data_IF_690947095659
#
_entry.id   IF_690947095659
#
_cell.length_a   1.000
_cell.length_b   1.000
_cell.length_c   1.000
_cell.angle_alpha   90.00
_cell.angle_beta   90.00
_cell.angle_gamma   90.00
#
_symmetry.space_group_name_H-M   'P 1'
#
loop_
_entity.id
_entity.type
_entity.pdbx_description
1 polymer ?
#
# COMPACT_ATOMS: atom_id res chain seq x y z
N UNK A 1 -27.29 18.52 16.06
CA UNK A 1 -27.55 19.43 14.74
C UNK A 1 -28.96 19.15 14.54
N UNK A 2 -30.06 19.93 14.42
CA UNK A 2 -31.41 20.01 13.51
C UNK A 2 -31.09 19.79 12.23
N UNK A 3 -31.32 18.86 11.82
CA UNK A 3 -31.12 18.58 10.30
C UNK A 3 -32.72 19.36 9.63
N UNK A 4 -32.62 20.56 8.52
CA UNK A 4 -33.16 21.12 8.05
C UNK A 4 -34.36 19.87 7.01
N UNK A 5 -35.43 20.23 7.07
CA UNK A 5 -36.46 19.37 6.60
C UNK A 5 -36.45 19.25 4.94
N UNK A 6 -35.72 20.74 4.61
CA UNK A 6 -35.83 20.81 2.76
C UNK A 6 -33.91 19.85 2.31
N UNK A 7 -33.30 19.86 3.26
CA UNK A 7 -32.24 19.80 3.01
C UNK A 7 -31.56 18.83 2.43
N UNK A 8 -32.39 17.87 1.72
CA UNK A 8 -32.28 16.74 1.09
C UNK A 8 -33.40 16.63 -0.51
N UNK A 9 -33.76 17.68 -0.22
CA UNK A 9 -34.86 17.73 -1.31
C UNK A 9 -34.11 18.10 -2.81
N UNK A 10 -33.16 18.50 -2.76
CA UNK A 10 -32.55 18.66 -4.08
C UNK A 10 -31.33 18.04 -3.91
N UNK A 11 -30.54 17.60 -5.56
CA UNK A 11 -29.12 16.94 -5.58
C UNK A 11 -28.62 18.36 -5.57
N UNK A 12 -27.41 18.54 -4.87
CA UNK A 12 -25.90 19.45 -5.15
C UNK A 12 -24.98 19.10 -5.03
N UNK A 13 -23.93 19.41 -5.65
CA UNK A 13 -22.96 18.55 -6.37
C UNK A 13 -21.77 18.82 -5.26
N UNK A 14 -21.49 17.83 -5.26
CA UNK A 14 -20.74 17.00 -3.97
C UNK A 14 -20.54 17.23 -2.64
N UNK A 15 -22.32 17.46 -2.44
CA UNK A 15 -22.69 17.14 -0.75
C UNK A 15 -22.45 16.49 -0.23
N UNK A 16 -21.74 16.48 1.28
CA UNK A 16 -21.25 15.87 1.83
C UNK A 16 -21.92 15.79 3.26
N UNK A 17 -23.20 15.20 4.26
CA UNK A 17 -23.80 15.13 4.79
C UNK A 17 -23.57 13.84 6.03
N UNK A 18 -22.82 13.88 6.80
CA UNK A 18 -23.41 12.87 8.33
C UNK A 18 -24.06 12.92 9.67
N UNK A 19 -24.89 11.95 9.57
CA UNK A 19 -25.74 12.27 10.90
C UNK A 19 -25.56 10.77 11.75
N UNK A 20 -25.66 10.57 12.91
CA UNK A 20 -26.53 9.62 13.55
C UNK A 20 -27.99 9.16 13.83
N UNK A 21 -28.49 7.94 13.76
CA UNK A 21 -29.82 7.49 13.48
C UNK A 21 -29.77 6.32 14.61
N UNK A 22 -30.82 6.28 15.91
CA UNK A 22 -31.17 4.84 15.99
C UNK A 22 -30.92 4.03 15.33
N UNK A 23 -31.10 2.53 15.58
CA UNK A 23 -30.74 1.68 15.05
C UNK A 23 -32.07 0.70 15.57
N UNK A 24 -32.91 0.69 14.00
CA UNK A 24 -33.91 0.19 14.37
C UNK A 24 -34.12 -1.26 14.77
N UNK A 25 -33.16 -2.09 14.34
CA UNK A 25 -32.81 -3.78 14.95
C UNK A 25 -31.92 -3.60 16.07
N UNK A 26 -31.39 -2.87 16.41
CA UNK A 26 -30.63 -2.86 17.98
C UNK A 26 -31.31 -1.52 18.34
N UNK A 27 -31.86 -1.18 19.53
CA UNK A 27 -32.01 -0.46 20.21
C UNK A 27 -31.05 0.41 21.28
N UNK A 28 -29.83 -0.30 21.35
CA UNK A 28 -28.49 -0.36 22.06
C UNK A 28 -27.54 0.64 21.12
N UNK A 29 -27.72 0.62 19.99
CA UNK A 29 -26.34 0.91 19.27
C UNK A 29 -27.28 2.08 18.32
N UNK A 30 -26.25 3.23 17.22
CA UNK A 30 -26.42 4.03 16.49
C UNK A 30 -26.07 3.34 15.08
N UNK A 31 -27.01 3.98 14.05
CA UNK A 31 -26.35 4.18 12.99
C UNK A 31 -25.73 5.77 12.61
N UNK A 32 -24.67 5.28 12.08
CA UNK A 32 -24.09 5.98 11.07
C UNK A 32 -24.58 6.35 9.30
N UNK A 33 -25.35 7.44 9.90
CA UNK A 33 -26.33 7.59 8.09
C UNK A 33 -24.73 8.76 7.66
N UNK A 34 -24.57 8.32 6.04
CA UNK A 34 -23.67 9.47 5.14
C UNK A 34 -24.82 9.81 4.15
N UNK A 35 -24.89 10.76 3.90
CA UNK A 35 -25.66 11.09 2.23
C UNK A 35 -24.69 11.62 1.18
N UNK A 36 -24.24 11.62 0.20
CA UNK A 36 -23.28 12.03 -0.78
C UNK A 36 -24.22 11.93 -2.31
N UNK A 37 -23.82 13.40 -2.63
CA UNK A 37 -24.19 13.83 -3.93
C UNK A 37 -23.12 13.98 -4.77
N UNK A 38 -24.01 13.60 -6.10
CA UNK A 38 -22.87 13.71 -7.34
C UNK A 38 -22.22 15.22 -7.56
N UNK A 39 -20.59 15.07 -7.60
CA UNK A 39 -20.07 15.97 -8.30
C UNK A 39 -20.90 16.66 -9.84
N UNK A 40 -21.49 15.84 -10.57
CA UNK A 40 -21.36 16.07 -11.67
C UNK A 40 -22.88 16.66 -11.73
N UNK A 41 -22.98 18.00 -12.66
CA UNK A 41 -24.56 18.17 -13.29
C UNK A 41 -24.99 17.21 -13.59
N UNK A 42 -26.67 17.42 -13.49
CA UNK A 42 -27.92 16.34 -13.73
C UNK A 42 -28.14 16.84 -14.92
N UNK A 43 -28.91 15.86 -16.08
CA UNK A 43 -29.08 16.30 -17.39
C UNK A 43 -30.41 15.39 -17.00
N UNK A 44 -30.89 14.63 -16.00
CA UNK A 44 -32.07 14.00 -15.83
C UNK A 44 -32.96 13.96 -14.64
N UNK A 45 -33.73 13.21 -14.60
CA UNK A 45 -34.11 12.62 -13.14
C UNK A 45 -33.32 11.76 -12.21
N UNK A 46 -33.17 12.22 -10.79
CA UNK A 46 -32.04 11.48 -10.00
C UNK A 46 -32.13 10.12 -9.70
N UNK A 47 -31.41 9.50 -9.92
CA UNK A 47 -31.40 8.10 -9.00
C UNK A 47 -30.84 8.24 -7.97
N UNK A 48 -31.48 7.26 -6.64
CA UNK A 48 -30.72 7.40 -5.65
C UNK A 48 -30.58 5.75 -5.18
N UNK A 49 -29.53 5.73 -4.80
CA UNK A 49 -29.20 4.36 -4.08
C UNK A 49 -28.69 4.23 -2.76
N UNK A 50 -29.23 3.12 -1.80
CA UNK A 50 -28.47 2.71 -0.68
C UNK A 50 -27.03 2.00 -0.92
N UNK A 51 -26.66 1.74 0.23
CA UNK A 51 -25.30 0.83 0.86
C UNK A 51 -25.81 0.48 1.99
N UNK A 52 -25.85 -0.40 2.91
CA UNK A 52 -25.56 -1.35 3.79
C UNK A 52 -23.67 -1.54 4.02
N UNK A 53 -23.62 -0.87 4.89
CA UNK A 53 -21.82 -1.10 5.53
C UNK A 53 -21.82 -2.75 6.08
N UNK A 54 -20.96 -3.23 5.42
CA UNK A 54 -20.71 -4.78 6.18
C UNK A 54 -20.25 -4.65 7.59
N UNK A 55 -20.80 -5.44 8.34
CA UNK A 55 -20.25 -5.68 10.15
C UNK A 55 -19.04 -5.73 9.98
N UNK A 56 -18.44 -4.58 10.86
CA UNK A 56 -16.84 -5.31 11.32
C UNK A 56 -16.21 -4.38 10.49
N UNK A 57 -16.83 -3.66 9.49
CA UNK A 57 -16.02 -2.97 8.00
C UNK A 57 -16.58 -1.39 7.86
N UNK A 58 -17.10 -1.06 9.62
CA UNK A 58 -17.70 0.48 9.30
C UNK A 58 -16.40 1.30 9.38
N UNK A 59 -15.50 0.73 10.05
CA UNK A 59 -14.01 1.56 10.33
C UNK A 59 -12.78 1.60 8.67
N UNK A 60 -13.60 0.84 7.89
CA UNK A 60 -12.71 0.86 6.74
C UNK A 60 -12.92 2.13 6.37
N UNK A 61 -12.11 2.86 4.95
CA UNK A 61 -11.75 3.83 4.26
C UNK A 61 -12.91 4.49 3.67
N UNK A 62 -13.40 2.88 2.83
CA UNK A 62 -14.39 3.45 1.58
C UNK A 62 -15.86 3.03 1.99
N UNK A 63 -15.80 2.82 3.56
CA UNK A 63 -17.09 2.76 4.67
C UNK A 63 -17.64 3.95 5.80
N UNK A 64 -15.94 4.77 5.83
CA UNK A 64 -16.16 5.68 6.87
C UNK A 64 -15.83 6.92 6.64
N UNK A 65 -15.21 7.57 5.30
CA UNK A 65 -14.41 8.61 4.80
C UNK A 65 -15.33 9.28 3.57
N UNK A 66 -15.58 10.30 3.36
CA UNK A 66 -16.26 11.45 2.47
C UNK A 66 -15.29 10.81 0.76
N UNK A 67 -14.49 10.56 1.06
CA UNK A 67 -13.53 10.41 -0.16
C UNK A 67 -13.76 8.78 -0.67
N UNK A 68 -13.97 8.02 0.38
CA UNK A 68 -14.14 6.33 0.35
C UNK A 68 -15.79 6.64 -0.44
N UNK A 69 -16.24 7.13 0.29
CA UNK A 69 -18.03 7.53 -0.21
C UNK A 69 -18.17 7.95 -1.78
N UNK A 70 -17.10 8.40 -2.28
CA UNK A 70 -17.33 9.18 -3.28
C UNK A 70 -16.41 8.06 -4.82
N UNK A 71 -15.81 7.34 -4.38
CA UNK A 71 -15.15 6.56 -4.47
C UNK A 71 -16.48 5.22 -4.55
N UNK A 72 -16.96 4.73 -4.13
CA UNK A 72 -18.64 4.17 -4.09
C UNK A 72 -19.45 4.74 -5.43
N UNK A 73 -20.09 5.88 -4.72
CA UNK A 73 -20.70 6.37 -5.49
C UNK A 73 -20.44 6.69 -7.42
N UNK A 74 -18.77 7.26 -7.62
CA UNK A 74 -18.45 6.77 -8.96
C UNK A 74 -18.19 5.79 -9.57
N UNK A 75 -18.21 4.76 -9.07
CA UNK A 75 -17.90 3.06 -9.38
C UNK A 75 -19.24 2.87 -9.72
N UNK A 76 -20.67 3.50 -9.55
CA UNK A 76 -22.23 3.00 -9.65
C UNK A 76 -22.67 4.08 -10.19
N UNK A 77 -22.69 3.34 -11.73
CA UNK A 77 -23.08 4.43 -12.83
C UNK A 77 -24.71 4.76 -12.48
N UNK A 78 -24.78 5.87 -13.06
CA UNK A 78 -25.84 6.94 -13.20
C UNK A 78 -26.80 7.21 -12.00
N UNK A 79 -26.26 6.68 -10.85
CA UNK A 79 -26.77 7.06 -9.26
C UNK A 79 -25.84 8.51 -9.40
N UNK A 80 -26.86 9.43 -8.89
CA UNK A 80 -27.13 10.59 -8.60
C UNK A 80 -26.76 10.96 -7.02
N UNK A 81 -27.41 10.25 -5.94
CA UNK A 81 -27.10 10.32 -4.46
C UNK A 81 -26.67 8.81 -3.53
N UNK A 82 -25.74 8.64 -3.24
CA UNK A 82 -25.11 7.66 -2.27
C UNK A 82 -25.71 8.03 -0.81
N UNK A 83 -26.85 6.47 -0.19
CA UNK A 83 -27.11 6.66 1.07
C UNK A 83 -25.91 5.80 1.80
N UNK A 84 -25.50 5.66 2.27
CA UNK A 84 -24.32 4.57 3.45
C UNK A 84 -25.25 4.69 4.66
N UNK A 85 -25.03 3.39 5.00
CA UNK A 85 -25.64 3.64 6.28
C UNK A 85 -24.71 1.76 7.07
N UNK A 86 -24.21 2.48 8.15
CA UNK A 86 -23.74 1.49 8.51
C UNK A 86 -23.79 1.68 10.50
N UNK A 87 -22.97 0.44 11.16
CA UNK A 87 -22.69 1.19 12.79
C UNK A 87 -21.87 1.87 13.04
N UNK A 88 -22.49 3.15 13.85
CA UNK A 88 -21.78 3.95 14.47
C UNK A 88 -20.27 3.50 15.50
N UNK A 89 -19.48 3.84 15.00
CA UNK A 89 -18.03 2.61 15.59
C UNK A 89 -17.89 3.33 16.78
N UNK A 90 -18.00 2.16 17.84
CA UNK A 90 -17.46 2.73 18.62
C UNK A 90 -15.93 2.22 19.23
N UNK A 91 -15.72 3.57 20.11
CA UNK A 91 -13.97 3.36 19.92
C UNK A 91 -14.02 2.54 21.43
N UNK A 92 -14.78 1.55 21.41
CA UNK A 92 -14.57 0.53 22.70
C UNK A 92 -13.59 -0.31 22.53
N UNK A 93 -12.46 -0.68 23.44
CA UNK A 93 -11.15 -1.42 23.02
C UNK A 93 -11.49 -3.03 23.61
N UNK A 94 -12.87 -3.09 22.73
CA UNK A 94 -13.68 -4.76 23.45
C UNK A 94 -14.14 -5.34 22.50
N UNK A 95 -12.95 -5.78 21.44
CA UNK A 95 -13.02 -7.46 20.68
C UNK A 95 -12.69 -7.28 19.79
N UNK A 96 -11.61 -8.84 19.37
CA UNK A 96 -10.94 -9.11 18.46
C UNK A 96 -12.08 -9.98 17.41
N UNK A 97 -12.98 -8.84 16.96
CA UNK A 97 -14.22 -8.63 16.45
C UNK A 97 -13.67 -9.32 14.55
N UNK A 98 -14.17 -10.34 14.75
CA UNK A 98 -14.05 -11.44 12.98
C UNK A 98 -14.71 -10.90 12.00
N UNK A 99 -14.36 -10.23 11.06
CA UNK A 99 -15.48 -9.74 10.10
C UNK A 99 -14.97 -11.27 9.19
N UNK A 100 -16.64 -12.07 9.13
CA UNK A 100 -16.74 -12.49 7.74
C UNK A 100 -17.88 -12.12 6.56
N UNK A 101 -16.92 -12.59 5.10
CA UNK A 101 -17.68 -11.98 4.14
C UNK A 101 -19.09 -12.78 4.14
N UNK A 102 -20.25 -12.68 4.31
CA UNK A 102 -21.64 -13.28 4.21
C UNK A 102 -21.51 -13.97 3.05
N UNK A 103 -21.91 -15.11 3.04
CA UNK A 103 -22.08 -16.12 1.33
C UNK A 103 -23.21 -15.17 0.92
N UNK A 104 -23.51 -15.73 -0.38
CA UNK A 104 -24.08 -14.83 -1.14
C UNK A 104 -25.83 -15.21 -1.19
N UNK A 105 -25.84 -16.58 -0.62
CA UNK A 105 -27.10 -17.48 0.02
C UNK A 105 -27.95 -16.63 1.04
N UNK A 106 -27.16 -16.43 2.35
CA UNK A 106 -27.18 -15.74 3.49
C UNK A 106 -27.44 -14.51 3.63
N UNK A 107 -28.45 -13.88 3.00
CA UNK A 107 -28.83 -12.52 2.48
C UNK A 107 -30.02 -11.82 3.86
N UNK A 108 -30.43 -12.85 4.30
CA UNK A 108 -31.75 -12.55 5.09
C UNK A 108 -31.40 -11.43 6.67
N UNK A 109 -30.18 -11.64 7.07
CA UNK A 109 -30.02 -10.33 7.75
C UNK A 109 -29.93 -8.55 7.61
N UNK A 110 -29.35 -8.61 6.17
CA UNK A 110 -29.17 -7.45 5.80
C UNK A 110 -30.82 -6.89 4.72
N UNK A 111 -31.46 -7.98 4.70
CA UNK A 111 -32.64 -7.68 4.24
C UNK A 111 -33.28 -7.21 4.68
N UNK A 112 -33.47 -7.58 6.13
CA UNK A 112 -34.30 -7.26 7.25
C UNK A 112 -33.90 -5.77 7.63
N UNK A 113 -32.81 -5.72 7.85
CA UNK A 113 -32.27 -4.26 7.83
C UNK A 113 -32.49 -3.23 6.60
N UNK A 114 -32.36 -3.74 5.72
CA UNK A 114 -32.53 -3.05 4.39
C UNK A 114 -34.51 -2.22 4.29
N UNK A 115 -34.64 -3.66 4.64
CA UNK A 115 -36.93 -3.21 4.51
C UNK A 115 -37.00 -2.39 5.30
N UNK A 116 -36.38 -2.58 6.84
CA UNK A 116 -36.67 -1.47 7.92
C UNK A 116 -36.20 -0.15 7.89
N UNK A 117 -35.27 0.24 7.50
CA UNK A 117 -34.75 1.42 6.44
C UNK A 117 -35.28 2.14 5.61
N UNK A 118 -35.60 1.70 4.75
CA UNK A 118 -36.46 2.10 3.37
C UNK A 118 -37.54 3.15 3.72
N UNK A 119 -38.33 3.30 4.89
CA UNK A 119 -38.53 5.33 4.78
C UNK A 119 -37.57 5.79 5.32
N UNK A 120 -36.44 5.85 5.91
CA UNK A 120 -35.23 6.47 6.04
C UNK A 120 -34.91 6.52 4.52
N UNK A 121 -34.32 5.56 3.83
CA UNK A 121 -34.10 5.89 2.49
C UNK A 121 -34.90 6.58 1.39
N UNK A 122 -36.52 6.61 1.70
CA UNK A 122 -37.38 7.39 1.26
C UNK A 122 -37.10 9.13 1.31
N UNK A 123 -37.23 8.80 2.74
CA UNK A 123 -36.95 10.68 3.76
C UNK A 123 -35.87 11.40 3.11
N UNK A 124 -34.53 10.98 2.59
CA UNK A 124 -33.41 11.35 2.12
C UNK A 124 -33.12 11.20 0.83
N UNK A 125 -34.16 11.08 -0.49
CA UNK A 125 -34.17 11.02 -1.49
C UNK A 125 -34.86 12.34 -2.16
N UNK A 126 -34.59 12.76 -3.20
CA UNK A 126 -35.20 14.15 -3.54
C UNK A 126 -36.39 14.66 -3.58
N UNK A 127 -37.01 15.36 -4.07
CA UNK A 127 -38.78 15.42 -4.27
C UNK A 127 -38.83 15.10 -5.85
N UNK A 128 -37.72 15.29 -6.73
CA UNK A 128 -38.11 15.50 -8.15
C UNK A 128 -38.18 13.83 -8.41
N UNK A 129 -37.28 12.86 -7.57
CA UNK A 129 -37.68 11.18 -7.56
C UNK A 129 -39.16 10.81 -7.42
N UNK A 130 -39.85 11.52 -7.01
CA UNK A 130 -41.69 10.99 -6.59
C UNK A 130 -42.33 11.88 -7.67
N UNK A 131 -41.67 12.56 -8.54
CA UNK A 131 -42.61 12.81 -9.54
C UNK A 131 -43.78 11.58 -10.17
N UNK A 132 -42.89 10.71 -10.29
CA UNK A 132 -44.23 9.57 -10.70
C UNK A 132 -44.50 8.66 -10.17
N UNK A 133 -44.56 8.84 -8.81
CA UNK A 133 -44.83 7.67 -7.78
C UNK A 133 -43.58 7.41 -6.63
N UNK A 134 -43.80 6.34 -6.12
CA UNK A 134 -42.45 6.38 -4.98
C UNK A 134 -41.90 5.65 -5.45
N UNK A 135 -40.33 6.16 -5.14
CA UNK A 135 -39.21 5.82 -6.19
C UNK A 135 -38.78 4.40 -5.75
N UNK A 136 -38.35 3.42 -6.47
CA UNK A 136 -37.64 2.41 -5.81
C UNK A 136 -36.00 2.89 -5.73
N UNK A 137 -35.30 2.43 -4.55
CA UNK A 137 -34.04 2.40 -3.97
C UNK A 137 -33.17 1.19 -3.66
N UNK A 138 -32.41 1.09 -5.20
CA UNK A 138 -31.52 0.05 -4.77
C UNK A 138 -30.69 -0.22 -3.89
N UNK A 139 -30.43 -0.77 -3.05
CA UNK A 139 -29.42 -1.32 -2.10
C UNK A 139 -28.48 -2.06 -2.77
N UNK A 140 -27.54 -1.17 -2.81
CA UNK A 140 -26.02 -1.10 -3.34
C UNK A 140 -25.09 -2.20 -2.25
N UNK A 141 -24.73 -3.19 -2.62
CA UNK A 141 -23.09 -4.10 -2.34
C UNK A 141 -21.60 -3.55 -2.69
N UNK A 142 -21.09 -3.47 -1.44
CA UNK A 142 -19.53 -3.43 -2.47
C UNK A 142 -18.83 -4.98 -1.83
N UNK A 143 -18.22 -5.81 -3.36
CA UNK A 143 -17.46 -6.90 -2.40
C UNK A 143 -15.92 -6.55 -3.04
N UNK A 144 -14.81 -6.42 -2.08
CA UNK A 144 -13.32 -6.81 -2.54
C UNK A 144 -13.27 -8.27 -2.44
N UNK A 145 -11.39 -8.44 -2.17
CA UNK A 145 -11.43 -9.83 -2.64
C UNK A 145 -10.97 -10.34 -0.80
N UNK A 146 -11.39 -9.55 0.15
CA UNK A 146 -11.43 -10.05 1.32
C UNK A 146 -12.68 -11.34 1.66
N UNK A 147 -12.30 -12.52 2.56
CA UNK A 147 -13.34 -13.41 2.98
C UNK A 147 -13.64 -12.82 4.35
N UNK A 148 -12.45 -13.65 4.97
CA UNK A 148 -12.29 -12.76 6.42
C UNK A 148 -11.88 -12.15 7.05
N UNK A 149 -11.13 -11.41 7.94
CA UNK A 149 -10.34 -10.53 8.34
C UNK A 149 -10.30 -10.44 10.00
N UNK A 150 -9.28 -10.14 10.46
CA UNK A 150 -9.46 -9.90 11.92
C UNK A 150 -8.20 -8.73 11.84
N UNK A 151 -9.04 -7.90 12.90
CA UNK A 151 -7.14 -6.68 13.41
C UNK A 151 -6.78 -7.33 14.46
N UNK A 152 -5.10 -7.28 14.55
CA UNK A 152 -4.49 -7.18 15.32
C UNK A 152 -3.75 -6.21 16.05
N UNK A 153 -3.53 -5.55 15.29
CA UNK A 153 -3.23 -4.12 16.26
C UNK A 153 -3.96 -2.65 15.32
N UNK A 154 -4.46 -1.74 16.31
CA UNK A 154 -4.55 -0.57 15.82
C UNK A 154 -3.33 0.45 16.86
N UNK A 155 -2.55 1.31 15.94
CA UNK A 155 -1.25 2.14 16.44
C UNK A 155 -1.50 3.42 15.73
N UNK A 156 -0.54 4.03 16.38
CA UNK A 156 -0.56 5.51 16.01
C UNK A 156 0.93 6.13 16.32
N UNK A 157 1.75 6.28 14.45
CA UNK A 157 2.90 6.98 14.17
C UNK A 157 2.86 8.67 14.28
N UNK A 158 4.25 8.97 14.65
CA UNK A 158 4.15 10.56 14.53
C UNK A 158 4.15 10.88 13.10
N UNK A 159 5.18 10.29 12.38
CA UNK A 159 4.55 10.76 10.76
C UNK A 159 3.43 10.16 10.02
N UNK A 160 2.94 8.86 9.93
CA UNK A 160 2.00 8.20 9.40
C UNK A 160 0.67 8.01 10.17
N UNK A 161 0.67 8.48 11.29
CA UNK A 161 -0.89 8.80 12.10
C UNK A 161 -1.37 7.28 11.97
N UNK A 162 -2.51 6.81 12.33
CA UNK A 162 -3.33 6.03 12.50
C UNK A 162 -2.57 4.47 11.53
N UNK A 163 -2.57 3.50 11.82
CA UNK A 163 -1.72 1.82 11.35
C UNK A 163 -3.11 1.28 11.80
N UNK A 164 -3.23 -0.27 10.64
CA UNK A 164 -3.95 -1.19 11.14
C UNK A 164 -3.19 -1.85 10.71
N UNK A 165 -3.02 -2.93 11.68
CA UNK A 165 -2.02 -4.52 11.20
C UNK A 165 -2.97 -5.60 11.48
N UNK A 166 -3.44 -6.32 10.11
CA UNK A 166 -4.94 -7.13 9.92
C UNK A 166 -4.14 -8.04 9.47
N UNK A 167 -4.67 -9.76 9.72
CA UNK A 167 -4.76 -10.74 8.98
C UNK A 167 -5.88 -10.72 8.73
N UNK A 168 -5.90 -11.32 7.28
CA UNK A 168 -7.28 -11.95 5.93
C UNK A 168 -6.52 -12.48 5.71
N UNK A 169 -7.86 -13.79 5.22
CA UNK A 169 -7.82 -14.54 4.27
C UNK A 169 -8.55 -13.88 2.70
N UNK A 170 -8.12 -14.01 1.55
CA UNK A 170 -8.40 -13.42 0.19
C UNK A 170 -8.97 -14.37 -0.61
N UNK A 171 -10.01 -14.10 -1.37
CA UNK A 171 -10.25 -14.98 -2.82
C UNK A 171 -8.86 -15.10 -4.00
N UNK A 172 -8.75 -16.94 -3.70
CA UNK A 172 -7.58 -17.12 -4.87
C UNK A 172 -8.13 -17.29 -5.99
N UNK A 173 -8.01 -17.13 -6.62
CA UNK A 173 -8.29 -16.88 -8.30
C UNK A 173 -8.13 -18.34 -9.18
N UNK A 174 -7.34 -19.23 -8.54
CA UNK A 174 -6.34 -20.59 -9.36
C UNK A 174 -7.37 -21.50 -9.05
N UNK A 175 -7.32 -21.79 -7.97
CA UNK A 175 -8.41 -23.40 -7.60
C UNK A 175 -8.97 -23.10 -6.42
N UNK A 176 -10.40 -23.72 -6.57
CA UNK A 176 -11.26 -23.60 -5.37
C UNK A 176 -10.97 -24.08 -4.06
N UNK A 177 -10.06 -24.71 -3.85
CA UNK A 177 -9.64 -25.27 -2.77
C UNK A 177 -8.46 -24.76 -1.92
N UNK A 178 -7.71 -24.04 -2.65
CA UNK A 178 -6.30 -23.00 -1.73
C UNK A 178 -6.46 -21.70 -1.10
N UNK A 179 -7.54 -22.48 0.35
CA UNK A 179 -7.10 -20.72 0.82
C UNK A 179 -5.89 -20.03 1.00
N UNK A 180 -5.85 -18.72 0.61
CA UNK A 180 -4.47 -17.53 1.16
C UNK A 180 -4.78 -16.86 2.28
N UNK A 181 -3.69 -16.73 2.78
CA UNK A 181 -3.96 -15.81 4.00
C UNK A 181 -2.68 -14.96 3.80
N UNK A 182 -3.15 -13.46 3.78
CA UNK A 182 -2.53 -12.33 4.26
C UNK A 182 -2.30 -11.40 5.53
N UNK A 183 -0.96 -11.24 5.85
CA UNK A 183 -0.73 -10.09 6.97
C UNK A 183 -0.93 -8.83 6.37
N UNK A 184 -1.46 -7.82 6.18
CA UNK A 184 -1.51 -6.26 6.14
C UNK A 184 -1.01 -5.22 7.03
N UNK A 185 -0.15 -4.50 6.76
CA UNK A 185 -0.11 -3.06 7.24
C UNK A 185 -0.83 -2.06 6.36
N UNK A 186 -1.70 -1.42 7.25
CA UNK A 186 -2.28 -0.10 6.39
C UNK A 186 -2.04 0.98 7.16
N UNK A 187 -2.24 2.44 6.51
CA UNK A 187 -1.67 3.98 6.94
C UNK A 187 -3.42 4.10 6.57
N UNK A 188 -3.94 4.36 7.70
CA UNK A 188 -5.40 4.97 7.40
C UNK A 188 -5.35 6.21 6.42
N UNK A 189 -4.19 7.22 6.72
CA UNK A 189 -4.17 8.29 5.91
C UNK A 189 -4.01 8.09 4.42
N UNK A 190 -3.64 6.78 3.68
CA UNK A 190 -3.59 6.36 2.51
C UNK A 190 -4.47 4.91 2.28
N UNK A 191 -5.08 4.66 2.75
CA UNK A 191 -6.09 3.59 2.92
C UNK A 191 -6.78 2.49 1.68
N UNK A 192 -6.38 3.33 0.64
CA UNK A 192 -6.78 2.48 -0.53
C UNK A 192 -5.36 2.22 -1.12
N UNK A 193 -4.55 2.16 -0.19
CA UNK A 193 -2.95 1.47 -0.29
C UNK A 193 -2.86 0.37 0.43
N UNK A 194 -2.92 -0.83 0.07
CA UNK A 194 -2.23 -1.68 1.71
C UNK A 194 -0.89 -1.37 1.39
N UNK A 195 0.11 -0.84 2.95
CA UNK A 195 1.28 -0.15 2.58
C UNK A 195 2.47 -1.46 2.74
N UNK A 196 1.72 -2.58 3.29
CA UNK A 196 2.64 -4.01 3.12
C UNK A 196 2.08 -4.90 2.95
N UNK A 197 2.23 -6.04 2.46
CA UNK A 197 1.11 -7.40 2.54
C UNK A 197 2.50 -8.37 2.33
N UNK A 198 1.97 -9.13 3.69
CA UNK A 198 2.90 -10.60 3.45
C UNK A 198 2.42 -11.95 3.75
N UNK A 199 2.41 -12.81 2.77
CA UNK A 199 1.46 -14.28 2.89
C UNK A 199 1.97 -14.63 4.25
N UNK A 200 1.07 -15.30 4.98
CA UNK A 200 1.16 -16.10 6.31
C UNK A 200 0.47 -17.79 5.88
N UNK A 201 1.05 -18.21 6.84
CA UNK A 201 0.55 -19.92 6.92
C UNK A 201 0.12 -20.15 8.39
N UNK A 202 -0.50 -21.00 8.46
CA UNK A 202 -1.13 -21.55 10.01
C UNK A 202 0.35 -22.35 10.42
N UNK A 203 0.78 -22.68 11.65
CA UNK A 203 1.52 -22.66 12.04
C UNK A 203 1.20 -24.38 12.32
N UNK A 204 2.18 -25.68 11.98
CA UNK A 204 2.17 -27.03 11.43
C UNK A 204 1.10 -27.68 12.71
N UNK A 205 -0.04 -28.72 12.38
CA UNK A 205 -0.75 -29.04 12.95
C UNK A 205 -2.48 -29.40 12.36
N UNK A 206 -2.93 -28.15 11.89
CA UNK A 206 -4.02 -28.10 10.96
C UNK A 206 -4.17 -28.56 9.94
N UNK A 207 -5.21 -28.98 9.48
CA UNK A 207 -5.40 -29.21 8.01
C UNK A 207 -6.22 -27.75 7.62
N UNK A 208 -6.07 -27.18 6.57
CA UNK A 208 -6.40 -26.19 6.01
C UNK A 208 -8.21 -26.05 6.13
N UNK A 209 -8.74 -27.32 5.54
CA UNK A 209 -10.22 -27.25 5.84
C UNK A 209 -10.42 -26.71 7.06
N UNK A 210 -10.14 -26.37 8.80
CA UNK A 210 -10.53 -26.06 9.83
C UNK A 210 -9.83 -25.26 10.28
N UNK A 211 -9.33 -24.32 9.55
CA UNK A 211 -8.63 -23.54 10.51
C UNK A 211 -9.39 -21.63 10.01
N UNK A 212 -9.67 -20.76 11.30
CA UNK A 212 -10.37 -19.83 11.46
C UNK A 212 -9.56 -18.77 11.31
N UNK A 213 -9.77 -17.66 10.95
CA UNK A 213 -8.75 -16.43 11.34
C UNK A 213 -8.95 -15.64 12.37
N UNK A 214 -7.87 -15.78 13.80
CA UNK A 214 -8.16 -15.43 14.92
C UNK A 214 -8.25 -16.39 16.34
N UNK A 215 -8.54 -18.06 15.55
CA UNK A 215 -8.54 -18.85 16.54
C UNK A 215 -6.55 -19.38 16.10
N UNK A 216 -6.42 -19.54 15.17
CA UNK A 216 -4.40 -20.54 14.47
C UNK A 216 -3.85 -19.30 14.91
N UNK A 217 -2.48 -19.79 15.48
CA UNK A 217 -1.42 -19.09 15.21
C UNK A 217 -0.96 -18.92 13.53
N UNK A 218 -0.48 -17.67 12.78
CA UNK A 218 0.19 -17.87 11.93
C UNK A 218 1.18 -17.15 12.09
N UNK A 219 2.65 -17.76 10.87
CA UNK A 219 3.96 -18.18 10.75
C UNK A 219 4.15 -17.29 9.63
N UNK A 220 5.04 -16.34 9.36
CA UNK A 220 5.15 -15.42 8.12
C UNK A 220 5.75 -16.89 6.91
N UNK A 221 5.65 -16.59 5.67
CA UNK A 221 6.16 -17.17 4.95
C UNK A 221 6.66 -16.06 3.53
N UNK A 222 8.22 -15.75 3.83
CA UNK A 222 8.88 -14.55 3.55
C UNK A 222 9.63 -14.87 2.32
N UNK A 223 9.19 -15.88 1.71
CA UNK A 223 9.99 -16.77 0.54
C UNK A 223 9.29 -16.62 -0.44
N UNK A 224 8.34 -15.55 -0.66
CA UNK A 224 7.30 -14.58 -1.44
C UNK A 224 6.87 -13.49 -1.60
N UNK A 225 7.08 -12.69 -2.17
CA UNK A 225 6.63 -11.38 -2.50
C UNK A 225 5.06 -11.53 -3.12
N UNK A 226 4.31 -10.84 -2.16
CA UNK A 226 2.77 -10.85 -2.53
C UNK A 226 2.04 -9.67 -3.09
N UNK A 227 3.18 -8.03 -2.75
CA UNK A 227 2.53 -7.10 -3.11
C UNK A 227 2.56 -7.31 -4.13
N UNK A 228 2.00 -6.17 -5.06
CA UNK A 228 1.92 -6.44 -6.54
C UNK A 228 3.40 -5.46 -7.11
N UNK A 229 3.61 -4.94 -6.50
CA UNK A 229 4.84 -3.80 -7.05
C UNK A 229 6.45 -4.17 -6.62
N UNK A 230 6.33 -4.82 -5.87
CA UNK A 230 7.33 -5.81 -4.90
C UNK A 230 8.18 -6.70 -6.00
N UNK A 231 7.43 -7.54 -6.49
CA UNK A 231 7.78 -8.28 -7.43
C UNK A 231 8.31 -7.99 -8.67
N UNK A 232 7.88 -6.34 -9.39
CA UNK A 232 8.43 -6.26 -10.88
C UNK A 232 9.57 -5.28 -10.10
N UNK A 233 9.55 -4.39 -8.89
CA UNK A 233 10.97 -4.25 -8.37
C UNK A 233 11.99 -5.06 -8.16
N UNK A 234 12.00 -6.01 -7.69
CA UNK A 234 12.84 -7.26 -7.60
C UNK A 234 13.17 -7.83 -9.16
N UNK A 235 12.09 -7.80 -10.06
CA UNK A 235 12.70 -7.76 -11.76
C UNK A 235 13.54 -7.46 -11.84
N UNK A 236 13.79 -5.71 -11.55
CA UNK A 236 14.48 -5.21 -11.92
C UNK A 236 16.05 -5.32 -11.97
N UNK A 237 16.46 -6.32 -11.27
CA UNK A 237 17.90 -7.04 -10.83
C UNK A 237 18.28 -7.47 -12.17
N UNK A 238 17.58 -8.33 -12.61
CA UNK A 238 18.30 -8.80 -14.36
C UNK A 238 18.76 -8.12 -14.96
N UNK A 239 18.91 -6.69 -14.55
CA UNK A 239 19.59 -5.53 -15.73
C UNK A 239 20.74 -5.50 -15.40
N UNK A 240 21.62 -5.92 -14.04
CA UNK A 240 22.56 -6.44 -13.58
C UNK A 240 23.04 -7.50 -12.94
N UNK A 241 22.33 -8.66 -13.03
CA UNK A 241 22.35 -10.10 -12.81
C UNK A 241 24.01 -10.61 -13.00
N UNK A 242 24.44 -10.40 -13.84
CA UNK A 242 25.89 -10.50 -14.05
C UNK A 242 27.25 -10.46 -13.28
N UNK A 243 26.91 -8.50 -12.88
CA UNK A 243 27.19 -7.73 -12.12
C UNK A 243 27.53 -8.27 -10.78
N UNK A 244 26.05 -8.80 -10.72
CA UNK A 244 26.18 -9.17 -8.89
C UNK A 244 26.41 -10.72 -9.00
N UNK A 245 26.37 -11.64 -9.76
CA UNK A 245 27.01 -12.70 -10.09
C UNK A 245 28.90 -12.32 -10.14
N UNK A 246 29.45 -11.90 -10.05
CA UNK A 246 30.43 -11.21 -10.49
C UNK A 246 30.93 -10.96 -9.27
N UNK A 247 30.37 -9.86 -8.45
CA UNK A 247 30.09 -10.06 -7.16
C UNK A 247 30.22 -10.47 -5.83
N UNK A 248 29.62 -11.49 -6.57
CA UNK A 248 28.93 -12.70 -5.27
C UNK A 248 30.31 -13.73 -5.26
N UNK A 249 30.98 -14.21 -6.54
CA UNK A 249 31.98 -14.98 -7.40
C UNK A 249 33.60 -14.56 -6.33
N UNK A 250 33.47 -12.98 -6.44
CA UNK A 250 34.37 -12.26 -5.85
C UNK A 250 34.41 -12.11 -4.56
N UNK A 251 33.52 -12.86 -3.64
CA UNK A 251 33.11 -13.35 -2.54
C UNK A 251 32.70 -11.69 -1.37
N UNK A 252 32.04 -10.85 -2.19
CA UNK A 252 31.45 -9.74 -1.95
C UNK A 252 29.83 -10.14 -1.64
N UNK A 253 29.27 -9.67 -0.64
CA UNK A 253 27.68 -9.59 -0.75
C UNK A 253 27.14 -8.26 -1.55
N UNK A 254 26.18 -8.68 -2.21
CA UNK A 254 25.67 -7.45 -2.80
C UNK A 254 24.92 -6.15 -1.99
N UNK A 255 25.15 -4.79 -1.88
CA UNK A 255 24.23 -3.92 -1.36
C UNK A 255 23.38 -3.42 -1.63
N UNK A 256 22.44 -3.88 -0.88
CA UNK A 256 20.97 -2.65 -0.85
C UNK A 256 20.35 -1.71 -0.65
N UNK A 257 20.24 -0.31 -0.80
CA UNK A 257 19.69 0.61 0.36
C UNK A 257 18.19 0.46 -0.40
N UNK A 258 17.44 0.21 0.59
CA UNK A 258 16.11 0.21 0.70
C UNK A 258 15.31 1.68 0.91
N UNK A 259 14.97 2.76 0.72
CA UNK A 259 13.85 3.88 0.88
C UNK A 259 12.24 3.49 1.32
N UNK A 260 11.99 3.59 2.57
CA UNK A 260 10.86 3.19 3.20
C UNK A 260 10.89 1.71 2.96
N UNK A 261 10.36 1.48 4.01
CA UNK A 261 10.67 0.26 4.92
C UNK A 261 9.15 -0.62 5.02
N UNK A 262 8.49 0.28 5.50
CA UNK A 262 6.74 0.02 5.55
C UNK A 262 6.96 -1.46 6.65
N UNK A 263 6.42 -2.85 6.30
CA UNK A 263 6.64 -3.72 7.27
C UNK A 263 8.14 -4.67 6.86
N UNK A 264 8.85 -4.33 5.98
CA UNK A 264 9.90 -4.92 6.08
C UNK A 264 10.16 -6.20 4.98
N UNK A 265 9.30 -6.72 4.07
CA UNK A 265 8.50 -7.62 3.34
C UNK A 265 9.93 -7.57 1.98
N UNK A 266 10.25 -6.48 1.70
CA UNK A 266 11.70 -6.15 0.52
C UNK A 266 12.18 -6.83 1.03
N UNK A 267 12.98 -5.85 1.94
CA UNK A 267 14.24 -6.14 3.07
C UNK A 267 14.67 -7.23 3.29
N UNK A 268 13.40 -8.34 3.63
CA UNK A 268 13.59 -9.44 3.89
C UNK A 268 13.47 -10.57 3.05
N UNK A 269 12.94 -10.75 2.06
CA UNK A 269 13.15 -11.20 0.71
C UNK A 269 14.67 -11.08 0.53
N UNK A 270 15.70 -9.63 0.01
CA UNK A 270 16.68 -9.37 -0.99
C UNK A 270 17.36 -10.06 0.06
N UNK A 271 17.49 -9.99 1.74
CA UNK A 271 18.36 -10.92 2.81
C UNK A 271 18.35 -12.24 2.46
N UNK A 272 16.91 -13.36 2.38
CA UNK A 272 16.79 -14.76 2.73
C UNK A 272 16.96 -14.82 1.38
N UNK A 273 16.12 -14.78 0.38
CA UNK A 273 16.09 -15.16 -1.11
C UNK A 273 17.28 -14.38 -1.54
N UNK A 274 17.90 -13.80 -1.77
CA UNK A 274 18.65 -13.22 -2.78
C UNK A 274 20.18 -13.17 -2.26
N UNK A 275 20.48 -13.35 -1.06
CA UNK A 275 21.40 -13.03 0.10
C UNK A 275 22.23 -11.60 -0.11
N UNK A 276 21.29 -10.45 -0.05
CA UNK A 276 21.73 -9.12 0.24
C UNK A 276 22.19 -8.67 1.42
N UNK A 277 23.39 -7.75 1.46
CA UNK A 277 22.92 -6.79 2.81
C UNK A 277 21.95 -5.93 2.46
N UNK A 278 21.14 -5.31 3.25
CA UNK A 278 20.29 -4.58 2.96
C UNK A 278 20.58 -3.50 4.03
N UNK A 279 19.97 -2.08 3.73
CA UNK A 279 20.05 -0.95 4.96
C UNK A 279 18.71 -0.01 4.13
N UNK A 280 17.84 -0.10 5.54
CA UNK A 280 16.38 0.04 5.03
C UNK A 280 16.25 1.20 6.00
N UNK A 281 15.48 2.71 5.26
CA UNK A 281 15.34 3.76 5.99
C UNK A 281 13.86 4.02 6.17
N UNK A 282 13.25 4.26 7.26
CA UNK A 282 12.08 4.57 7.73
C UNK A 282 12.12 5.86 8.61
N UNK A 283 11.03 6.60 7.99
CA UNK A 283 10.65 7.71 8.39
C UNK A 283 9.98 8.00 10.03
N UNK A 284 9.12 6.91 9.99
CA UNK A 284 8.30 6.41 11.36
C UNK A 284 8.88 5.11 12.50
N UNK A 285 9.55 5.69 13.28
CA UNK A 285 9.79 4.48 14.25
C UNK A 285 8.56 3.78 14.45
N UNK A 286 7.73 3.78 14.74
CA UNK A 286 6.36 3.24 15.08
C UNK A 286 6.14 2.35 13.97
N UNK A 287 6.31 2.41 12.99
CA UNK A 287 6.21 1.41 11.51
C UNK A 287 7.35 0.54 11.58
N UNK A 288 8.84 1.01 12.17
CA UNK A 288 9.82 -0.09 12.66
C UNK A 288 9.36 -0.75 13.65
N UNK A 289 8.63 -0.47 14.66
CA UNK A 289 8.05 -1.24 15.57
C UNK A 289 7.50 -2.63 15.14
N UNK A 290 6.36 -1.91 14.38
CA UNK A 290 5.10 -2.78 14.02
C UNK A 290 5.82 -3.86 13.02
N UNK A 291 6.87 -3.35 12.10
CA UNK A 291 7.66 -4.16 11.07
C UNK A 291 8.71 -5.67 11.68
N UNK A 292 8.80 -5.19 12.94
CA UNK A 292 9.61 -6.34 14.27
C UNK A 292 8.70 -7.19 14.61
N UNK A 293 7.38 -6.87 15.08
CA UNK A 293 6.48 -7.17 15.63
C UNK A 293 5.60 -8.39 15.17
N UNK A 294 5.25 -7.59 13.89
CA UNK A 294 4.06 -7.97 12.92
C UNK A 294 4.16 -9.11 11.95
N UNK A 295 5.83 -8.61 11.17
CA UNK A 295 6.55 -8.95 9.87
C UNK A 295 7.45 -9.40 9.91
N UNK A 296 8.23 -10.00 11.12
CA UNK A 296 9.40 -10.61 11.34
C UNK A 296 10.55 -9.82 10.84
N UNK A 297 10.79 -8.47 11.19
CA UNK A 297 11.72 -7.66 10.72
C UNK A 297 12.54 -7.80 11.89
N UNK A 298 14.01 -8.30 11.73
CA UNK A 298 14.94 -8.71 12.41
C UNK A 298 16.13 -7.62 12.42
N UNK A 299 15.96 -6.64 13.48
CA UNK A 299 17.41 -5.80 13.58
C UNK A 299 18.53 -6.47 14.68
N UNK A 300 19.74 -6.11 14.84
CA UNK A 300 20.70 -6.21 15.44
C UNK A 300 21.28 -7.40 16.19
N UNK A 301 20.97 -8.43 15.59
CA UNK A 301 21.32 -9.94 16.03
C UNK A 301 21.88 -10.72 14.68
N UNK A 302 21.66 -10.20 13.41
CA UNK A 302 22.63 -11.15 12.06
C UNK A 302 22.60 -9.92 10.86
N UNK A 303 23.93 -9.96 10.27
CA UNK A 303 25.10 -9.19 9.89
C UNK A 303 24.69 -8.60 9.07
N UNK A 304 23.27 -8.85 8.41
CA UNK A 304 22.81 -8.31 6.72
C UNK A 304 21.23 -7.72 7.01
N UNK A 305 20.57 -7.04 7.65
CA UNK A 305 20.01 -6.43 7.71
C UNK A 305 19.78 -5.32 8.74
N UNK A 306 19.84 -3.93 8.03
CA UNK A 306 20.45 -2.81 9.38
C UNK A 306 19.12 -1.61 8.94
N UNK A 307 18.53 -1.46 9.74
CA UNK A 307 17.26 -0.40 9.99
C UNK A 307 17.69 1.19 10.54
N UNK A 308 17.20 2.34 10.13
CA UNK A 308 17.59 3.48 10.96
C UNK A 308 16.00 4.30 10.37
N UNK A 309 15.84 5.24 11.62
CA UNK A 309 14.79 6.29 11.77
C UNK A 309 15.43 7.45 10.68
N UNK A 310 14.89 7.93 9.75
CA UNK A 310 15.06 9.09 9.49
C UNK A 310 13.99 9.17 7.82
N UNK A 311 14.51 10.63 7.66
CA UNK A 311 14.09 10.83 6.69
C UNK A 311 15.09 10.59 4.97
N UNK A 312 14.31 9.88 4.08
CA UNK A 312 15.20 8.99 2.76
C UNK A 312 16.11 10.20 2.74
N UNK A 313 15.51 11.49 1.77
CA UNK A 313 15.88 11.91 1.16
C UNK A 313 16.99 12.66 1.76
N UNK A 314 16.90 13.30 3.27
CA UNK A 314 18.05 13.54 4.30
C UNK A 314 19.14 12.30 4.50
N UNK A 315 18.89 11.22 4.61
CA UNK A 315 20.06 10.11 4.43
C UNK A 315 20.52 9.81 3.15
N UNK A 316 20.18 10.26 1.96
CA UNK A 316 20.89 10.45 0.40
C UNK A 316 21.34 11.01 0.77
N UNK A 317 21.37 12.06 0.87
CA UNK A 317 22.03 13.85 0.58
C UNK A 317 23.23 13.62 1.81
N UNK A 318 23.14 12.75 2.99
CA UNK A 318 23.90 12.43 4.30
C UNK A 318 24.80 11.72 3.39
N UNK A 319 24.57 10.66 2.42
CA UNK A 319 25.64 9.69 2.27
C UNK A 319 26.48 9.93 1.16
N UNK A 320 25.45 10.63 -0.19
CA UNK A 320 26.01 11.98 -1.17
C UNK A 320 27.53 12.54 -0.48
N UNK A 321 27.48 13.17 0.40
CA UNK A 321 27.87 14.19 1.13
C UNK A 321 29.54 13.25 1.73
N UNK A 322 29.02 12.06 2.02
CA UNK A 322 30.66 11.68 2.85
C UNK A 322 31.32 11.32 1.51
N UNK A 323 30.87 10.74 0.45
CA UNK A 323 31.70 10.00 -0.31
C UNK A 323 32.53 11.65 -1.33
N UNK A 324 32.72 12.92 -1.18
CA UNK A 324 33.17 14.14 -0.98
C UNK A 324 34.18 14.56 -0.41
N UNK A 325 34.73 14.03 1.04
CA UNK A 325 35.12 14.46 1.74
C UNK A 325 34.98 15.61 2.46
N UNK A 326 33.62 16.20 2.12
CA UNK A 326 33.14 17.39 3.42
C UNK A 326 33.01 16.77 4.74
N UNK A 327 33.14 17.31 5.32
CA UNK A 327 32.95 17.89 6.92
C UNK A 327 31.88 18.90 6.44
N UNK A 328 30.84 18.53 6.63
CA UNK A 328 29.73 19.34 6.24
C UNK A 328 29.93 19.54 8.24
N UNK A 329 29.79 21.10 8.62
CA UNK A 329 30.24 21.39 9.66
C UNK A 329 28.42 21.97 10.16
N UNK A 330 28.18 21.20 11.83
CA UNK A 330 26.66 21.76 12.28
C UNK A 330 26.05 22.35 11.49
N UNK A 331 24.87 21.07 11.43
CA UNK A 331 23.65 21.66 10.83
C UNK A 331 22.69 21.27 12.20
N UNK A 332 21.58 21.81 12.68
CA UNK A 332 20.98 21.90 13.81
C UNK A 332 21.02 20.52 14.12
N UNK A 333 21.55 20.13 15.34
CA UNK A 333 21.47 19.20 16.30
C UNK A 333 20.18 18.48 16.84
N UNK A 334 19.36 18.36 16.29
CA UNK A 334 17.63 18.07 17.20
C UNK A 334 17.19 17.53 15.45
N UNK A 335 17.08 16.01 15.25
CA UNK A 335 16.20 15.76 14.79
C UNK A 335 16.68 14.24 13.82
N UNK A 336 17.99 14.05 13.48
CA UNK A 336 18.59 12.91 13.15
C UNK A 336 19.15 11.68 14.56
N UNK A 337 18.05 10.93 15.31
CA UNK A 337 18.43 9.91 16.03
C UNK A 337 19.76 9.29 15.74
N UNK A 338 20.82 9.08 16.34
CA UNK A 338 21.96 9.00 16.50
C UNK A 338 22.34 7.07 15.59
N UNK A 339 20.94 6.29 15.50
CA UNK A 339 21.32 4.93 15.00
C UNK A 339 21.51 4.89 13.91
N UNK A 340 21.91 5.97 13.06
CA UNK A 340 23.05 5.28 12.13
C UNK A 340 24.37 5.25 12.00
N UNK A 341 24.21 4.98 13.03
CA UNK A 341 25.80 4.23 13.15
C UNK A 341 26.79 3.12 12.69
N UNK A 342 25.76 2.63 11.88
CA UNK A 342 25.70 1.06 10.64
C UNK A 342 26.44 2.06 9.70
N UNK A 343 26.59 3.13 9.23
CA UNK A 343 26.99 3.79 7.91
C UNK A 343 28.38 3.83 8.19
N UNK A 344 28.71 4.40 9.27
CA UNK A 344 29.96 4.75 10.17
C UNK A 344 31.48 3.79 9.82
N UNK A 345 31.03 2.39 9.69
CA UNK A 345 32.00 1.55 9.14
C UNK A 345 33.05 1.47 8.05
N UNK A 346 34.34 1.81 8.21
CA UNK A 346 35.58 1.94 7.05
C UNK A 346 35.03 0.51 6.34
N UNK A 347 33.98 0.13 5.68
CA UNK A 347 33.74 -0.56 4.51
C UNK A 347 34.58 0.26 3.80
N UNK A 348 35.55 -0.91 2.74
CA UNK A 348 35.81 -0.55 1.73
C UNK A 348 35.45 -0.37 0.46
N UNK A 349 34.05 -0.76 0.27
CA UNK A 349 33.20 -0.60 -0.41
C UNK A 349 31.70 0.32 -0.03
N UNK A 350 31.46 1.24 -0.26
CA UNK A 350 30.92 1.67 0.75
C UNK A 350 29.49 2.68 -0.59
N UNK A 351 29.63 1.93 -1.60
CA UNK A 351 28.90 2.10 -2.07
C UNK A 351 27.53 0.85 -2.33
N UNK A 352 26.16 1.46 -2.88
CA UNK A 352 25.44 0.18 -3.01
C UNK A 352 24.82 0.06 -4.44
N UNK A 353 24.99 -1.56 -4.86
CA UNK A 353 24.42 -1.89 -5.80
C UNK A 353 23.19 -1.91 -6.30
N UNK A 354 22.64 -1.47 -5.18
CA UNK A 354 20.87 -1.25 -5.59
C UNK A 354 20.36 -0.24 -4.45
N UNK A 355 19.60 0.65 -5.11
CA UNK A 355 18.87 1.61 -4.62
C UNK A 355 17.07 1.06 -4.80
N UNK A 356 16.92 0.97 -3.83
CA UNK A 356 15.32 0.57 -3.85
C UNK A 356 13.92 1.76 -3.51
N UNK A 357 13.41 2.17 -3.92
CA UNK A 357 12.44 3.39 -3.59
C UNK A 357 11.00 3.20 -3.32
N UNK A 358 10.88 3.08 -1.92
CA UNK A 358 9.36 2.73 -2.14
C UNK A 358 8.51 3.75 -0.79
N UNK A 359 8.71 4.93 -1.44
CA UNK A 359 8.05 6.22 -0.92
C UNK A 359 6.74 6.45 -0.97
N UNK A 360 6.26 6.86 -0.47
CA UNK A 360 4.49 7.61 -0.81
C UNK A 360 4.53 8.72 -0.36
N UNK A 361 3.93 10.00 -0.71
CA UNK A 361 2.99 11.05 -0.61
C UNK A 361 2.82 11.43 0.71
N UNK A 362 3.35 12.32 1.80
CA UNK A 362 3.28 12.54 2.88
C UNK A 362 1.28 13.36 3.34
N UNK A 363 1.27 13.85 2.12
CA UNK A 363 0.26 14.45 2.30
C UNK A 363 -1.21 13.12 1.77
N UNK A 364 -2.20 13.73 2.22
CA UNK A 364 -3.33 12.80 2.52
C UNK A 364 -4.29 13.55 1.87
N UNK A 365 -4.25 14.54 0.82
CA UNK A 365 -4.71 15.26 0.00
C UNK A 365 -4.40 15.45 -1.59
N UNK A 366 -3.21 14.67 -1.79
CA UNK A 366 -2.68 14.59 -3.18
C UNK A 366 -2.76 13.13 -3.97
N UNK A 367 -3.75 12.30 -2.69
CA UNK A 367 -3.89 11.10 -3.78
C UNK A 367 -3.00 9.80 -3.13
N UNK A 368 -2.97 8.94 -3.85
CA UNK A 368 -2.27 7.46 -4.21
C UNK A 368 -0.65 7.99 -4.72
N UNK A 369 -0.37 9.45 -4.36
CA UNK A 369 0.87 9.32 -5.61
C UNK A 369 2.29 8.71 -4.66
N UNK A 370 2.99 8.16 -5.44
CA UNK A 370 4.52 7.68 -5.52
C UNK A 370 5.46 7.95 -6.91
N UNK A 371 6.71 8.19 -5.90
CA UNK A 371 7.17 8.84 -5.11
C UNK A 371 6.72 10.27 -4.70
N UNK A 372 7.05 10.74 -3.76
CA UNK A 372 6.82 12.21 -3.25
C UNK A 372 7.53 13.44 -4.55
N UNK A 373 7.24 14.47 -4.28
CA UNK A 373 7.70 15.28 -5.51
C UNK A 373 9.24 15.54 -5.41
N UNK A 374 9.11 15.94 -3.81
CA UNK A 374 10.71 16.24 -3.21
C UNK A 374 11.63 15.24 -4.18
N UNK A 375 11.40 13.79 -4.34
CA UNK A 375 12.33 12.85 -4.45
C UNK A 375 12.87 13.19 -5.75
N UNK A 376 12.06 13.65 -6.84
CA UNK A 376 12.27 13.98 -8.11
C UNK A 376 13.12 14.88 -8.74
N UNK A 377 13.45 15.77 -7.20
CA UNK A 377 14.53 16.88 -7.28
C UNK A 377 15.76 16.48 -8.06
N UNK A 378 16.20 17.50 -9.29
CA UNK A 378 17.55 17.07 -9.68
C UNK A 378 18.59 16.69 -8.80
N UNK A 379 18.57 17.59 -7.51
CA UNK A 379 19.59 17.66 -6.37
C UNK A 379 19.82 16.65 -5.94
N UNK A 380 18.72 15.80 -5.23
CA UNK A 380 18.16 14.53 -4.66
C UNK A 380 18.65 13.45 -5.90
N UNK A 381 18.60 13.34 -6.99
CA UNK A 381 18.72 12.03 -7.99
C UNK A 381 20.22 12.09 -7.88
N UNK A 382 20.84 13.51 -7.69
CA UNK A 382 22.10 13.49 -8.28
C UNK A 382 22.88 12.51 -7.00
N UNK A 383 22.31 13.45 -5.71
CA UNK A 383 22.89 12.51 -4.64
C UNK A 383 22.20 10.82 -4.48
N UNK A 384 21.16 10.44 -5.06
CA UNK A 384 20.76 8.49 -5.13
C UNK A 384 21.53 8.21 -6.38
N UNK A 385 22.07 8.71 -7.47
CA UNK A 385 23.16 8.43 -8.20
C UNK A 385 24.48 8.18 -7.40
N UNK A 386 24.96 9.33 -6.60
CA UNK A 386 26.36 9.25 -6.07
C UNK A 386 26.50 8.45 -5.43
N UNK A 387 25.77 7.73 -4.54
CA UNK A 387 25.89 6.36 -3.46
C UNK A 387 25.39 5.49 -4.14
N UNK A 388 25.16 4.96 -5.48
CA UNK A 388 25.54 3.95 -6.56
C UNK A 388 26.66 3.53 -7.01
N UNK A 389 26.85 2.24 -7.28
CA UNK A 389 28.18 2.01 -7.82
C UNK A 389 28.16 2.20 -9.46
N UNK A 390 29.16 2.30 -9.78
CA UNK A 390 29.34 2.24 -11.64
C UNK A 390 28.53 1.69 -12.58
N UNK A 391 28.47 0.21 -11.90
CA UNK A 391 27.11 -0.92 -12.55
C UNK A 391 25.93 -0.88 -11.70
N UNK A 392 25.40 0.10 -10.68
CA UNK A 392 24.21 0.17 -10.03
C UNK A 392 23.38 0.72 -10.56
N UNK A 393 22.20 0.07 -10.31
CA UNK A 393 20.82 0.56 -10.25
C UNK A 393 19.91 1.34 -9.23
N UNK A 394 19.28 2.22 -9.70
CA UNK A 394 17.72 2.83 -8.89
C UNK A 394 16.80 2.06 -9.51
N UNK A 395 15.43 1.56 -8.81
CA UNK A 395 14.31 1.01 -9.13
C UNK A 395 13.43 0.96 -8.14
N UNK A 396 12.63 2.59 -8.59
CA UNK A 396 11.52 3.28 -8.12
C UNK A 396 10.15 2.43 -8.49
N UNK A 397 9.12 2.74 -7.49
CA UNK A 397 7.42 2.62 -7.33
C UNK A 397 7.36 3.67 -7.54
N UNK A 398 6.43 3.84 -8.78
CA UNK A 398 5.75 5.43 -9.86
C UNK A 398 4.39 4.79 -9.72
N UNK A 399 3.44 6.02 -9.30
CA UNK A 399 2.10 6.05 -9.03
C UNK A 399 1.85 7.58 -9.73
N UNK A 400 1.57 7.67 -11.17
CA UNK A 400 2.03 8.78 -11.53
C UNK A 400 0.04 9.59 -11.94
N UNK A 401 0.04 10.88 -10.85
CA UNK A 401 -1.33 11.17 -11.04
C UNK A 401 -1.84 11.76 -12.29
N UNK A 402 -0.96 11.92 -13.34
CA UNK A 402 -1.46 11.69 -14.74
C UNK A 402 0.11 12.26 -15.71
N UNK A 403 -0.18 11.65 -17.25
CA UNK A 403 0.77 11.27 -18.37
C UNK A 403 2.08 12.35 -17.81
N UNK A 404 1.18 14.03 -18.04
CA UNK A 404 2.17 14.67 -17.97
C UNK A 404 3.16 14.84 -16.98
N UNK A 405 2.87 14.09 -15.90
CA UNK A 405 3.98 13.98 -14.64
C UNK A 405 4.79 12.96 -14.94
N UNK A 406 4.53 11.85 -15.60
CA UNK A 406 5.02 10.46 -15.44
C UNK A 406 6.23 11.19 -16.67
N UNK A 407 5.76 12.16 -17.65
CA UNK A 407 6.36 12.56 -18.93
C UNK A 407 7.75 13.46 -18.09
N UNK A 408 7.31 14.37 -16.82
CA UNK A 408 8.23 15.16 -16.78
C UNK A 408 9.48 14.58 -16.00
N UNK A 409 9.15 13.94 -14.99
CA UNK A 409 9.77 12.80 -14.23
C UNK A 409 10.61 11.49 -14.87
N UNK A 410 10.30 11.42 -16.10
CA UNK A 410 11.42 10.51 -16.84
C UNK A 410 12.75 11.99 -17.41
N UNK A 411 11.62 12.63 -17.54
CA UNK A 411 12.83 13.63 -18.57
C UNK A 411 14.28 13.96 -16.90
N UNK A 412 13.62 14.37 -15.88
CA UNK A 412 14.54 14.18 -14.67
C UNK A 412 15.55 13.19 -14.85
N UNK A 413 14.91 12.17 -14.32
CA UNK A 413 16.13 10.91 -14.65
C UNK A 413 16.90 10.73 -15.75
N UNK A 414 16.43 11.37 -16.88
CA UNK A 414 17.48 11.11 -18.17
C UNK A 414 18.74 12.03 -18.22
N UNK A 415 17.98 13.34 -17.61
CA UNK A 415 19.38 14.26 -17.16
C UNK A 415 20.19 13.76 -16.11
N UNK A 416 20.23 12.43 -15.22
CA UNK A 416 20.81 12.45 -14.20
C UNK A 416 21.57 10.74 -14.30
N UNK A 417 20.76 9.60 -15.23
CA UNK A 417 21.58 8.34 -15.45
C UNK A 417 21.36 8.17 -16.85
N UNK A 418 22.13 7.17 -17.07
CA UNK A 418 22.74 6.76 -18.50
C UNK A 418 21.39 6.24 -19.39
N UNK A 419 20.68 4.92 -18.56
CA UNK A 419 19.92 4.41 -19.27
C UNK A 419 18.67 4.48 -18.20
N UNK A 420 17.42 4.48 -18.90
CA UNK A 420 16.30 4.10 -18.00
C UNK A 420 15.31 3.22 -18.60
N UNK A 421 14.72 2.33 -17.68
CA UNK A 421 13.84 1.17 -18.09
C UNK A 421 12.37 1.13 -17.66
N UNK A 422 11.22 0.55 -17.87
CA UNK A 422 9.99 0.48 -17.18
C UNK A 422 9.55 -0.87 -17.43
N UNK A 423 8.91 -1.02 -16.35
CA UNK A 423 7.86 -2.30 -15.80
C UNK A 423 6.47 -1.80 -15.60
N UNK A 424 5.24 -1.94 -16.77
CA UNK A 424 4.16 -2.10 -16.32
C UNK A 424 3.92 -3.06 -15.34
N UNK A 425 3.26 -2.69 -13.99
CA UNK A 425 3.02 -3.79 -13.09
C UNK A 425 1.72 -4.68 -13.21
N UNK A 426 0.77 -3.81 -14.35
CA UNK A 426 -0.49 -4.46 -14.74
C UNK A 426 -1.51 -4.18 -13.93
N UNK A 427 -1.64 -3.33 -13.04
CA UNK A 427 -2.90 -2.99 -12.03
C UNK A 427 -3.39 -1.89 -12.71
N UNK A 428 -2.69 -1.05 -13.51
CA UNK A 428 -3.44 0.48 -14.07
C UNK A 428 -3.00 1.63 -13.54
N UNK A 429 -1.92 1.41 -12.05
CA UNK A 429 -1.84 2.38 -11.73
C UNK A 429 -0.40 2.46 -11.18
N UNK A 430 0.66 1.52 -11.13
CA UNK A 430 2.17 1.54 -10.61
C UNK A 430 3.02 1.08 -11.88
N UNK A 431 3.97 1.86 -11.88
CA UNK A 431 4.79 1.70 -13.35
C UNK A 431 5.98 1.55 -11.97
N UNK A 432 7.18 0.50 -12.60
CA UNK A 432 8.63 0.29 -12.02
C UNK A 432 9.28 0.97 -13.05
N UNK A 433 9.91 2.40 -12.35
CA UNK A 433 11.03 3.12 -12.96
C UNK A 433 12.56 2.57 -12.44
N UNK A 434 12.88 2.22 -13.67
CA UNK A 434 14.21 1.82 -13.39
C UNK A 434 15.44 2.16 -13.53
N UNK A 435 16.74 3.15 -13.42
CA UNK A 435 17.59 4.13 -13.80
C UNK A 435 18.64 3.22 -13.53
N UNK A 436 19.48 3.05 -14.31
CA UNK A 436 20.86 2.85 -14.47
C UNK A 436 22.19 3.57 -14.80
N UNK A 437 23.10 3.76 -13.62
CA UNK A 437 24.72 4.39 -13.96
C UNK A 437 25.59 4.35 -15.20
N UNK A 438 25.18 3.02 -15.69
CA UNK A 438 25.99 2.90 -17.25
C UNK A 438 25.15 1.34 -18.01
N UNK A 439 25.86 1.86 -19.26
CA UNK A 439 24.64 0.80 -19.94
C UNK A 439 24.95 -0.84 -19.31
N UNK A 440 23.83 -0.85 -19.71
CA UNK A 440 24.05 -3.09 -19.74
C UNK A 440 25.08 -3.45 -20.24
N UNK A 441 26.07 -3.94 -18.91
CA UNK A 441 26.73 -4.89 -19.82
C UNK A 441 26.54 -5.96 -20.48
N UNK A 442 26.37 -6.92 -21.64
CA UNK A 442 25.80 -8.02 -21.93
C UNK A 442 27.35 -9.03 -21.89
N UNK A 443 27.33 -9.53 -20.67
CA UNK A 443 28.88 -10.48 -20.45
C UNK A 443 28.24 -12.04 -21.72
N UNK A 444 29.11 -11.88 -22.42
CA UNK A 444 29.52 -13.29 -23.31
C UNK A 444 30.16 -14.43 -22.21
N UNK A 445 30.00 -14.43 -21.34
CA UNK A 445 30.55 -15.33 -20.67
C UNK A 445 30.07 -16.44 -20.72
N UNK A 446 30.23 -17.51 -21.47
CA UNK A 446 29.75 -19.08 -21.62
C UNK A 446 29.50 -19.78 -20.06
N UNK A 447 29.88 -18.73 -18.89
CA UNK A 447 29.68 -19.26 -17.11
C UNK A 447 27.71 -19.13 -17.00
N UNK A 448 27.17 -19.88 -16.49
CA UNK A 448 25.86 -19.83 -15.81
C UNK A 448 25.61 -18.72 -15.19
N UNK A 449 24.86 -17.66 -15.31
CA UNK A 449 24.65 -16.72 -14.13
C UNK A 449 23.74 -17.40 -12.71
N UNK A 450 24.27 -18.16 -11.78
CA UNK A 450 23.96 -18.52 -10.63
C UNK A 450 22.89 -17.25 -10.46
N UNK A 451 23.34 -16.44 -9.98
CA UNK A 451 22.26 -15.38 -9.70
C UNK A 451 20.83 -15.07 -10.62
N UNK A 452 21.29 -14.79 -11.49
CA UNK A 452 20.38 -14.52 -12.66
C UNK A 452 18.99 -15.66 -12.24
N UNK A 453 19.83 -17.40 -12.67
CA UNK A 453 19.12 -18.44 -12.45
C UNK A 453 18.11 -18.51 -11.08
N UNK A 454 18.88 -18.08 -10.13
CA UNK A 454 18.51 -17.86 -8.79
C UNK A 454 17.18 -17.13 -8.85
N UNK A 455 16.92 -16.07 -9.44
CA UNK A 455 16.12 -14.95 -9.38
C UNK A 455 15.08 -15.27 -10.15
N UNK A 456 15.43 -15.98 -10.92
CA UNK A 456 14.04 -16.72 -12.23
C UNK A 456 13.41 -17.16 -11.67
N UNK A 457 14.15 -18.22 -9.86
CA UNK A 457 12.89 -19.22 -9.74
C UNK A 457 12.35 -18.59 -8.36
N UNK A 458 12.60 -17.18 -7.83
CA UNK A 458 12.09 -16.55 -6.75
C UNK A 458 10.59 -15.41 -7.22
N UNK A 459 10.94 -15.17 -8.75
CA UNK A 459 10.66 -14.23 -9.47
C UNK A 459 9.51 -15.07 -10.20
N UNK A 460 8.55 -14.11 -10.83
CA UNK A 460 7.54 -14.22 -11.84
C UNK A 460 8.22 -14.35 -13.55
N UNK A 461 8.68 -14.91 -14.15
CA UNK A 461 9.53 -14.73 -15.15
C UNK A 461 8.89 -13.60 -16.19
N UNK A 462 7.28 -13.10 -16.03
CA UNK A 462 6.56 -12.61 -17.07
C UNK A 462 6.96 -11.07 -16.58
N UNK A 463 7.51 -11.11 -15.48
CA UNK A 463 7.78 -9.20 -15.48
C UNK A 463 9.60 -9.21 -15.71
N UNK A 464 10.02 -9.97 -15.30
CA UNK A 464 11.39 -10.29 -15.98
C UNK A 464 11.99 -9.55 -17.69
N UNK A 465 10.33 -10.66 -18.46
CA UNK A 465 10.05 -10.19 -19.55
C UNK A 465 9.96 -9.20 -20.13
N UNK A 466 8.93 -8.60 -19.17
CA UNK A 466 8.21 -7.52 -19.69
C UNK A 466 9.39 -5.75 -19.48
N UNK A 467 10.42 -5.82 -19.12
CA UNK A 467 11.21 -4.87 -18.75
C UNK A 467 12.00 -4.52 -20.24
N UNK A 468 11.25 -2.95 -20.01
CA UNK A 468 11.58 -2.42 -21.75
C UNK A 468 11.62 -0.61 -21.40
N UNK A 469 13.39 -0.65 -22.55
CA UNK A 469 13.60 0.48 -22.23
C UNK A 469 13.17 1.93 -23.00
N UNK A 470 13.14 2.87 -21.90
CA UNK A 470 12.42 4.04 -22.61
C UNK A 470 13.41 5.45 -22.67
#
# INVERSE_FOLDING_TARGET
MALEKTRFETITPSRFITFTFPNPSNSTTLLRVAVLDTPFQLTGSPRVAAMLVPKQRESDWIFSTESGHLQLLLSSPGIARLILTGNQPSNGHHSRAIYHRLARNDSSCDGELGVSLKPLFLALSPKSCFKHGIPEIPILSYEDNVICGVVLERCVGSLVGEMVVEDVEIESGGEASKREFRRRLRFKRMPNLVQTEVRIVPNMGFGLDYVEIGEVEFRLDNSILVHPYLVPMVASLQLIASYIEGRIRSGFRPKALCLGVGGGALLGFLKAELGFQVVGVEADKEVLRVARKYFGLEDGGGEHINVCVGDAIKVIEKLAGRGNGQSSGSVGAHEIVDDCAVLDGNDVDSKFNVVLVDLDSSDAGDGIIAPPFEFVRNDVLLAARSVLCDNGILAINVIPPNRSFYTTLIQEFREVFHELYEIDVGNGENFILIALVSPVTSSTSDCEDCFLNKLRTVISGAYMNSIKKI
#
